data_IF_091656714758
#
_entry.id   IF_091656714758
#
_cell.length_a   1.000
_cell.length_b   1.000
_cell.length_c   1.000
_cell.angle_alpha   90.00
_cell.angle_beta   90.00
_cell.angle_gamma   90.00
#
_symmetry.space_group_name_H-M   'P 1'
#
loop_
_entity.id
_entity.type
_entity.pdbx_description
1 polymer ?
#
# COMPACT_ATOMS: atom_id res chain seq x y z
N UNK A 1 -0.95 -8.03 9.02
CA UNK A 1 0.27 -8.00 8.33
C UNK A 1 -0.20 -8.03 7.31
N UNK A 2 -0.08 -6.94 5.95
CA UNK A 2 -0.69 -7.15 4.56
C UNK A 2 0.88 -7.48 3.90
N UNK A 3 0.58 -8.46 3.15
CA UNK A 3 1.78 -8.78 2.06
C UNK A 3 1.08 -9.19 0.51
N UNK A 4 2.44 -8.17 -0.06
CA UNK A 4 1.94 -7.95 -1.59
C UNK A 4 2.78 -9.54 -1.76
N UNK A 5 2.43 -9.65 -3.21
CA UNK A 5 3.00 -10.72 -3.93
C UNK A 5 3.39 -10.34 -5.66
N UNK A 6 4.03 -10.94 -5.91
CA UNK A 6 4.51 -10.53 -7.59
C UNK A 6 3.04 -11.82 -8.38
N UNK A 7 2.13 -11.11 -9.19
CA UNK A 7 1.65 -12.11 -9.73
C UNK A 7 0.68 -13.21 -8.69
N UNK A 8 0.62 -12.66 -7.71
CA UNK A 8 -0.82 -13.83 -6.92
C UNK A 8 -1.51 -12.73 -5.95
N UNK A 9 -2.26 -13.40 -5.53
CA UNK A 9 -3.35 -12.75 -4.66
C UNK A 9 -2.65 -11.86 -2.82
N UNK A 10 -2.66 -10.03 -3.00
CA UNK A 10 -1.94 -10.10 -1.80
C UNK A 10 -3.12 -10.75 -0.54
N UNK A 11 -2.52 -10.44 0.40
CA UNK A 11 -2.85 -11.41 1.44
C UNK A 11 -2.64 -9.86 2.80
N UNK A 12 -3.87 -10.38 3.72
CA UNK A 12 -3.71 -9.47 5.19
C UNK A 12 -4.10 -10.18 6.27
N UNK A 13 -3.20 -11.01 7.18
CA UNK A 13 -3.07 -12.14 7.92
C UNK A 13 -3.42 -11.33 9.50
N UNK A 14 -4.20 -10.97 9.91
CA UNK A 14 -4.83 -10.95 11.40
C UNK A 14 -4.42 -12.22 12.30
N UNK A 15 -4.07 -11.38 13.56
CA UNK A 15 -3.33 -12.82 14.61
C UNK A 15 -4.09 -12.18 16.04
N UNK A 16 -5.15 -13.37 16.21
CA UNK A 16 -5.26 -13.48 17.23
C UNK A 16 -5.06 -14.62 18.19
N UNK A 17 -5.12 -14.72 19.18
CA UNK A 17 -4.35 -15.60 20.07
C UNK A 17 -3.63 -16.96 19.52
N UNK A 18 -2.54 -16.07 19.14
CA UNK A 18 -1.84 -17.33 17.77
C UNK A 18 -2.63 -17.57 16.81
N UNK A 19 -3.68 -17.34 16.49
CA UNK A 19 -4.14 -18.03 15.36
C UNK A 19 -4.06 -16.69 14.46
N UNK A 20 -3.84 -17.75 13.02
CA UNK A 20 -3.23 -16.76 11.91
C UNK A 20 -4.54 -16.79 11.08
N UNK A 21 -5.15 -15.49 10.73
CA UNK A 21 -6.34 -15.58 9.77
C UNK A 21 -6.22 -14.57 8.61
N UNK A 22 -6.33 -15.30 7.38
CA UNK A 22 -6.50 -14.52 6.10
C UNK A 22 -7.92 -13.66 5.92
N UNK A 23 -7.35 -12.38 5.97
CA UNK A 23 -8.80 -11.43 5.87
C UNK A 23 -8.80 -10.52 4.64
N UNK A 24 -7.53 -10.73 3.90
CA UNK A 24 -7.78 -10.23 2.49
C UNK A 24 -9.04 -9.91 1.75
N UNK A 25 -9.90 -11.47 1.61
CA UNK A 25 -11.21 -11.52 1.01
C UNK A 25 -11.95 -10.56 1.79
N UNK A 26 -12.17 -10.51 2.68
CA UNK A 26 -13.56 -9.62 3.53
C UNK A 26 -12.99 -8.37 3.83
N UNK A 27 -11.92 -8.26 4.05
CA UNK A 27 -11.45 -6.95 3.62
C UNK A 27 -11.43 -5.90 2.35
N UNK A 28 -11.95 -6.60 1.40
CA UNK A 28 -11.67 -6.49 -0.59
C UNK A 28 -10.63 -5.85 -0.83
N UNK A 29 -9.33 -6.47 0.05
CA UNK A 29 -8.38 -6.02 -0.75
C UNK A 29 -7.01 -7.57 -1.27
N UNK A 30 -7.85 -7.96 -1.62
CA UNK A 30 -6.94 -9.55 -2.20
C UNK A 30 -6.66 -9.23 -3.90
N UNK A 31 -5.65 -8.05 -3.85
CA UNK A 31 -5.63 -7.89 -5.18
C UNK A 31 -4.52 -8.67 -5.78
N UNK A 32 -4.68 -9.33 -7.30
CA UNK A 32 -3.85 -9.70 -7.76
C UNK A 32 -2.85 -8.53 -8.50
N UNK A 33 -1.53 -8.81 -8.55
CA UNK A 33 -0.97 -7.03 -8.74
C UNK A 33 0.82 -8.05 -9.24
N UNK A 34 1.47 -7.27 -9.87
CA UNK A 34 3.11 -7.09 -9.72
C UNK A 34 3.35 -6.62 -8.29
N UNK A 35 3.35 -6.85 -7.43
CA UNK A 35 3.99 -5.91 -5.74
C UNK A 35 4.84 -5.98 -5.89
N UNK A 36 5.87 -4.85 -5.04
CA UNK A 36 6.90 -5.12 -5.39
C UNK A 36 7.21 -4.82 -3.74
N UNK A 37 7.01 -3.24 -3.54
CA UNK A 37 7.08 -2.43 -2.35
C UNK A 37 5.96 -2.33 -1.40
N UNK A 38 6.22 -2.12 -0.23
CA UNK A 38 5.07 -1.67 0.52
C UNK A 38 5.54 -0.84 1.86
N UNK A 39 4.91 0.38 2.37
CA UNK A 39 4.69 1.16 3.50
C UNK A 39 3.77 1.73 4.16
N UNK A 40 3.63 1.56 5.29
CA UNK A 40 2.30 1.76 6.32
C UNK A 40 2.58 2.49 7.24
N UNK A 41 1.79 3.53 7.91
CA UNK A 41 2.43 4.43 8.62
C UNK A 41 0.86 5.57 8.79
N UNK A 42 1.37 6.60 9.69
CA UNK A 42 0.22 7.51 9.63
C UNK A 42 0.44 8.15 8.47
N UNK A 43 -0.20 8.02 7.19
CA UNK A 43 -0.10 8.84 6.57
C UNK A 43 -1.24 9.97 6.09
N UNK A 44 -2.81 9.57 5.76
CA UNK A 44 -3.85 10.00 6.03
C UNK A 44 -4.47 9.89 7.31
N UNK A 45 -4.57 8.94 8.17
CA UNK A 45 -5.38 8.93 9.11
C UNK A 45 -4.08 8.71 10.35
N UNK A 46 -4.92 8.62 11.34
CA UNK A 46 -4.08 8.39 12.68
C UNK A 46 -4.13 6.88 12.85
N UNK A 47 -4.12 6.63 11.92
CA UNK A 47 -4.14 4.76 11.89
C UNK A 47 -2.97 4.16 11.10
N UNK A 48 -2.78 2.81 10.99
CA UNK A 48 -1.90 2.75 9.69
C UNK A 48 -2.60 2.43 8.71
N UNK A 49 -2.24 3.39 7.85
CA UNK A 49 -2.69 3.43 5.90
C UNK A 49 -1.67 2.23 5.50
N UNK A 50 -1.54 1.67 4.12
CA UNK A 50 -0.89 1.25 3.62
C UNK A 50 -0.63 1.95 2.43
N UNK A 51 0.56 2.35 1.83
CA UNK A 51 1.21 2.38 0.28
C UNK A 51 1.49 1.22 0.02
N UNK A 52 1.09 0.19 -1.49
CA UNK A 52 1.81 -0.71 -1.92
C UNK A 52 2.06 -0.23 -3.82
N UNK A 53 3.17 -0.39 -3.86
CA UNK A 53 3.42 0.19 -5.07
C UNK A 53 4.15 -1.48 -5.76
N UNK A 54 3.63 -1.16 -7.10
CA UNK A 54 3.28 -2.26 -7.80
C UNK A 54 3.78 -1.91 -9.14
N UNK A 55 4.75 -3.45 -9.70
CA UNK A 55 4.98 -3.22 -11.47
C UNK A 55 4.09 -3.71 -11.84
N UNK A 56 3.72 -3.03 -13.24
CA UNK A 56 2.75 -3.39 -14.29
C UNK A 56 1.58 -3.59 -13.74
N UNK A 57 0.89 -2.19 -13.28
CA UNK A 57 -0.50 -2.23 -12.44
C UNK A 57 -0.09 -0.75 -11.58
N UNK A 58 -1.18 -0.34 -11.36
CA UNK A 58 -1.51 0.94 -10.22
C UNK A 58 -1.19 0.46 -9.11
N UNK A 59 -0.26 1.75 -8.56
CA UNK A 59 -0.45 1.97 -7.30
C UNK A 59 -1.20 1.76 -5.91
N UNK A 60 -1.31 1.51 -4.69
CA UNK A 60 -2.43 1.58 -4.17
C UNK A 60 -1.88 2.22 -2.86
N UNK A 61 -3.07 3.23 -2.49
CA UNK A 61 -3.27 4.33 -1.07
C UNK A 61 -4.38 3.93 -0.07
N UNK A 62 -4.13 2.58 0.49
CA UNK A 62 -5.57 2.18 1.47
C UNK A 62 -5.12 3.21 3.04
N UNK A 63 -6.58 3.67 2.57
CA UNK A 63 -6.77 4.44 3.75
C UNK A 63 -7.69 3.53 4.82
N UNK A 64 -7.07 3.96 6.32
CA UNK A 64 -7.58 2.86 6.98
C UNK A 64 -8.75 3.59 8.34
N UNK A 65 -9.85 3.50 8.22
CA UNK A 65 -11.01 3.84 9.16
C UNK A 65 -11.44 2.36 10.17
N UNK A 66 -10.99 2.35 11.30
CA UNK A 66 -11.06 1.34 12.28
C UNK A 66 -11.10 0.73 11.88
N UNK A 67 -9.95 -0.13 10.71
CA UNK A 67 -9.43 -1.86 10.19
C UNK A 67 -10.04 -1.54 8.93
N UNK A 68 -11.32 -1.00 8.30
CA UNK A 68 -11.68 -0.86 7.25
C UNK A 68 -10.90 0.13 6.29
N UNK A 69 -10.33 -0.40 4.68
CA UNK A 69 -9.35 -0.63 3.95
C UNK A 69 -10.09 0.43 2.71
N UNK A 70 -9.96 1.46 2.59
CA UNK A 70 -10.45 1.98 1.28
C UNK A 70 -9.27 2.29 0.07
N UNK A 71 -9.42 2.10 -0.73
CA UNK A 71 -7.80 2.26 -2.18
C UNK A 71 -8.61 3.88 -2.67
N UNK A 72 -7.76 4.66 -1.92
CA UNK A 72 -7.89 6.07 -2.38
C UNK A 72 -6.98 6.78 -3.41
N UNK A 73 -5.87 5.61 -3.77
CA UNK A 73 -4.48 6.12 -4.83
C UNK A 73 -5.31 7.33 -6.32
N UNK A 74 -6.17 7.26 -6.24
CA UNK A 74 -6.55 7.71 -7.74
C UNK A 74 -6.95 9.39 -7.31
N UNK A 75 -7.27 9.49 -5.74
CA UNK A 75 -7.97 10.82 -5.56
C UNK A 75 -6.91 11.44 -5.22
N UNK A 76 -5.81 11.06 -4.63
CA UNK A 76 -4.31 11.51 -4.40
C UNK A 76 -3.56 11.24 -5.28
N UNK A 77 -3.89 11.24 -6.36
CA UNK A 77 -3.07 10.70 -7.37
C UNK A 77 -1.19 10.10 -7.56
N UNK A 78 -1.56 9.24 -6.63
CA UNK A 78 -0.44 8.33 -6.71
C UNK A 78 -0.25 7.01 -6.95
N UNK A 79 -1.51 6.75 -7.96
CA UNK A 79 -1.58 5.35 -9.13
C UNK A 79 -0.46 5.37 -9.62
N UNK A 80 0.34 6.25 -10.21
CA UNK A 80 1.70 5.79 -11.26
C UNK A 80 0.77 4.71 -12.14
N UNK A 81 0.22 4.84 -12.81
CA UNK A 81 -0.01 3.86 -13.43
C UNK A 81 0.89 3.11 -14.86
N UNK A 82 1.15 4.09 -15.42
CA UNK A 82 2.17 3.82 -16.29
C UNK A 82 3.95 3.40 -16.40
N UNK A 83 4.23 3.09 -14.65
CA UNK A 83 5.32 2.91 -14.60
C UNK A 83 5.52 1.97 -14.02
N UNK A 84 6.92 1.09 -13.64
CA UNK A 84 6.62 0.13 -12.52
C UNK A 84 7.56 0.50 -11.45
N UNK A 85 6.76 0.89 -10.06
CA UNK A 85 7.05 0.50 -9.02
C UNK A 85 7.79 -0.19 -8.35
N UNK A 86 9.02 0.31 -7.76
CA UNK A 86 10.08 -0.60 -7.06
C UNK A 86 10.00 -0.78 -5.74
N UNK A 87 10.33 0.71 -5.36
CA UNK A 87 10.92 0.82 -3.71
C UNK A 87 9.87 2.11 -3.00
N UNK A 88 9.71 1.71 -2.03
CA UNK A 88 9.03 2.96 -1.53
C UNK A 88 9.41 3.14 0.30
N UNK A 89 8.92 4.27 0.34
CA UNK A 89 9.43 4.95 1.79
C UNK A 89 8.66 5.82 2.33
N UNK A 90 8.32 5.74 3.38
CA UNK A 90 7.98 7.28 4.21
C UNK A 90 8.50 7.89 5.02
N UNK A 91 8.97 9.41 4.81
CA UNK A 91 9.69 10.66 5.48
C UNK A 91 8.58 11.85 5.54
N UNK A 92 8.73 12.54 6.55
CA UNK A 92 8.65 13.81 6.51
C UNK A 92 9.38 14.80 6.00
N UNK A 93 9.84 15.05 4.61
CA UNK A 93 10.35 15.42 3.99
C UNK A 93 10.86 17.29 4.12
N UNK A 94 8.91 17.16 3.93
CA UNK A 94 8.95 18.90 3.90
C UNK A 94 8.79 19.54 5.52
N UNK A 95 9.03 18.73 6.69
CA UNK A 95 8.93 19.15 7.87
C UNK A 95 7.46 19.62 8.30
N UNK A 96 6.59 19.12 8.09
CA UNK A 96 5.04 19.44 8.12
C UNK A 96 4.25 18.24 9.52
N UNK A 97 4.82 17.68 9.70
CA UNK A 97 4.57 16.92 10.69
C UNK A 97 3.41 15.69 10.49
N UNK A 98 3.85 15.58 9.27
CA UNK A 98 3.28 14.33 8.03
C UNK A 98 4.18 13.68 7.60
N UNK A 99 3.70 12.04 6.87
CA UNK A 99 4.53 11.59 6.09
C UNK A 99 4.04 11.75 4.93
N UNK A 100 5.08 12.13 4.26
CA UNK A 100 5.28 12.13 2.69
C UNK A 100 5.55 10.85 2.00
N UNK A 101 5.24 10.17 0.93
CA UNK A 101 5.61 8.71 -0.06
C UNK A 101 6.44 9.16 -1.42
N UNK A 102 7.61 8.57 -0.66
CA UNK A 102 8.64 8.69 -1.75
C UNK A 102 8.62 7.00 -2.28
N UNK A 103 8.85 6.96 -3.65
CA UNK A 103 8.86 6.07 -4.61
C UNK A 103 9.62 5.70 -5.31
N UNK A 104 9.96 4.98 -6.11
CA UNK A 104 10.80 4.80 -6.97
C UNK A 104 10.31 3.76 -8.42
N UNK A 105 10.64 4.10 -9.82
CA UNK A 105 10.31 3.33 -10.47
C UNK A 105 11.82 2.69 -11.75
N UNK A 106 10.98 1.23 -11.84
CA UNK A 106 12.89 0.17 -12.54
C UNK A 106 13.33 0.83 -13.67
N UNK A 107 12.11 1.53 -14.26
CA UNK A 107 12.02 1.83 -15.86
C UNK A 107 10.89 2.96 -16.08
N UNK A 108 11.30 4.34 -16.03
CA UNK A 108 10.98 5.30 -16.47
C UNK A 108 11.14 6.14 -15.20
N UNK A 109 10.18 7.57 -15.06
CA UNK A 109 9.97 8.91 -14.19
C UNK A 109 10.25 8.35 -12.73
N UNK A 110 10.84 9.05 -11.89
CA UNK A 110 10.58 8.89 -10.51
C UNK A 110 10.11 9.73 -9.87
#
# INVERSE_FOLDING_TARGET
>A
IYVANYGGPTRFYEIVNTIINDQAVKLGINKITGGRAIVSGHILSDQSDIFAANERGVNFLYYNVDGTFTDVARDYQVEDRYENGRGTALSDILYRGRLDILTSNWDGNH
#
